data_IF_532326583365
#
_entry.id   IF_532326583365
#
_cell.length_a   1.000
_cell.length_b   1.000
_cell.length_c   1.000
_cell.angle_alpha   90.00
_cell.angle_beta   90.00
_cell.angle_gamma   90.00
#
_symmetry.space_group_name_H-M   'P 1'
#
loop_
_entity.id
_entity.type
_entity.pdbx_description
1 polymer ?
#
# COMPACT_ATOMS: atom_id res chain seq x y z
N UNK A 1 45.04 -5.92 35.44
CA UNK A 1 44.52 -5.05 34.80
C UNK A 1 43.19 -4.80 35.38
N UNK A 2 42.70 -3.78 36.63
CA UNK A 2 41.58 -3.69 36.88
C UNK A 2 40.71 -2.72 36.27
N UNK A 3 40.09 -2.97 35.28
CA UNK A 3 39.03 -2.27 33.94
C UNK A 3 37.94 -2.16 35.44
N UNK A 4 37.41 -0.77 35.71
CA UNK A 4 36.32 -0.35 36.82
C UNK A 4 35.55 -1.27 36.14
N UNK A 5 34.48 -1.46 37.79
CA UNK A 5 32.54 -1.87 37.38
C UNK A 5 32.06 -1.10 36.46
N UNK A 6 32.36 0.32 36.70
CA UNK A 6 31.63 1.69 36.35
C UNK A 6 31.97 1.24 34.59
N UNK A 7 33.19 1.23 33.74
CA UNK A 7 33.43 0.99 32.21
C UNK A 7 32.63 -0.37 31.59
N UNK A 8 32.58 -1.45 32.49
CA UNK A 8 31.50 -2.75 32.73
C UNK A 8 30.41 -2.03 32.14
N UNK A 9 29.56 -1.74 33.02
CA UNK A 9 28.20 -0.76 32.96
C UNK A 9 28.27 0.07 31.55
N UNK A 10 29.02 0.49 31.06
CA UNK A 10 28.95 1.76 30.28
C UNK A 10 28.73 0.84 28.63
N UNK A 11 29.67 0.10 28.43
CA UNK A 11 29.19 -1.05 27.74
C UNK A 11 28.33 -1.67 27.38
N UNK A 12 28.01 -2.30 28.16
CA UNK A 12 26.64 -2.93 28.61
C UNK A 12 25.09 -2.26 27.82
N UNK A 13 25.55 -0.91 28.08
CA UNK A 13 24.32 0.36 27.79
C UNK A 13 25.10 0.62 26.45
N UNK A 14 26.17 0.43 25.96
CA UNK A 14 26.32 0.64 24.12
C UNK A 14 25.85 -0.47 23.19
N UNK A 15 26.49 -1.94 24.04
CA UNK A 15 25.81 -3.11 23.52
C UNK A 15 24.43 -3.06 23.22
N UNK A 16 23.79 -2.82 24.29
CA UNK A 16 22.02 -3.13 24.33
C UNK A 16 21.54 -1.48 23.19
N UNK A 17 22.00 -0.54 23.44
CA UNK A 17 21.57 0.80 21.75
C UNK A 17 22.05 0.03 20.83
N UNK A 18 22.95 -0.03 20.58
CA UNK A 18 23.58 -1.03 19.38
C UNK A 18 22.87 -2.02 18.68
N UNK A 19 22.70 -3.02 19.78
CA UNK A 19 21.74 -3.76 19.33
C UNK A 19 20.19 -3.80 18.74
N UNK A 20 18.99 -2.47 19.99
CA UNK A 20 18.18 -2.18 19.37
C UNK A 20 17.93 -1.19 18.08
N UNK A 21 19.21 -0.26 18.07
CA UNK A 21 19.79 0.17 16.49
C UNK A 21 19.58 -0.78 15.49
N UNK A 22 20.56 -2.33 15.59
CA UNK A 22 20.61 -3.08 14.23
C UNK A 22 18.93 -3.45 14.13
N UNK A 23 18.04 -3.92 15.49
CA UNK A 23 16.78 -4.27 14.87
C UNK A 23 15.83 -3.44 14.49
N UNK A 24 16.11 -2.31 14.69
CA UNK A 24 15.06 -1.18 14.08
C UNK A 24 15.40 -0.89 12.76
N UNK A 25 16.98 -1.37 12.32
CA UNK A 25 17.44 -1.04 10.78
C UNK A 25 16.99 -2.22 10.17
N UNK A 26 16.52 -3.73 10.30
CA UNK A 26 16.30 -4.47 9.77
C UNK A 26 14.62 -4.43 9.54
N UNK A 27 13.96 -3.34 10.29
CA UNK A 27 12.31 -3.75 9.63
C UNK A 27 12.01 -3.26 8.41
N UNK A 28 12.20 -3.79 7.44
CA UNK A 28 11.61 -3.59 5.83
C UNK A 28 10.17 -3.08 6.15
N UNK A 29 9.46 -2.50 5.68
CA UNK A 29 7.86 -2.29 5.30
C UNK A 29 7.44 -3.75 5.27
N UNK A 30 6.76 -4.21 5.41
CA UNK A 30 5.81 -5.49 5.01
C UNK A 30 5.18 -4.81 3.57
N UNK A 31 5.77 -5.13 2.59
CA UNK A 31 5.40 -4.73 1.13
C UNK A 31 3.62 -5.76 1.23
N UNK A 32 2.51 -5.01 1.87
CA UNK A 32 1.19 -5.58 1.67
C UNK A 32 1.05 -6.77 0.11
N UNK A 33 0.89 -7.75 -0.22
CA UNK A 33 0.51 -8.58 -1.04
C UNK A 33 -0.73 -7.77 -1.85
N UNK A 34 -0.99 -7.45 -1.17
CA UNK A 34 -2.77 -6.48 -1.49
C UNK A 34 -2.82 -4.58 -1.95
N UNK A 35 -1.36 -4.20 -1.66
CA UNK A 35 -1.12 -2.63 -2.02
C UNK A 35 -1.80 -1.88 -3.13
N UNK A 36 -1.93 -2.95 -4.11
CA UNK A 36 -1.87 -2.62 -5.58
C UNK A 36 -3.58 -3.19 -5.68
N UNK A 37 -4.68 -2.84 -5.17
CA UNK A 37 -5.90 -2.98 -5.50
C UNK A 37 -6.25 -2.12 -7.05
N UNK A 38 -6.83 -2.72 -7.82
CA UNK A 38 -7.33 -2.67 -9.04
C UNK A 38 -8.68 -1.59 -9.00
N UNK A 39 -8.81 -0.11 -8.95
CA UNK A 39 -10.19 0.86 -8.64
C UNK A 39 -11.24 0.27 -9.57
N UNK A 40 -11.83 -0.34 -9.47
CA UNK A 40 -13.50 -0.50 -10.32
C UNK A 40 -13.77 -1.64 -10.68
N UNK A 41 -14.65 -2.26 -10.87
CA UNK A 41 -15.31 -3.12 -10.83
C UNK A 41 -14.64 -4.11 -12.56
N UNK A 42 -15.22 -3.08 -13.33
CA UNK A 42 -15.20 -3.55 -14.64
C UNK A 42 -13.44 -3.60 -15.12
N UNK A 43 -12.26 -2.77 -14.74
CA UNK A 43 -11.73 -2.66 -14.39
C UNK A 43 -10.79 -3.62 -13.73
N UNK A 44 -11.51 -3.86 -12.66
CA UNK A 44 -10.70 -4.85 -11.96
C UNK A 44 -11.17 -6.83 -12.84
N UNK A 45 -12.47 -6.42 -12.88
CA UNK A 45 -12.33 -8.35 -14.03
C UNK A 45 -11.93 -8.10 -15.20
N UNK A 46 -11.16 -7.28 -15.68
CA UNK A 46 -10.38 -7.59 -16.84
C UNK A 46 -8.74 -7.71 -16.52
N UNK A 47 -8.42 -8.05 -15.10
CA UNK A 47 -7.65 -7.87 -14.43
C UNK A 47 -6.51 -6.74 -14.28
N UNK A 48 -7.04 -5.79 -14.51
CA UNK A 48 -6.38 -4.78 -14.15
C UNK A 48 -5.71 -4.17 -15.69
N UNK A 49 -6.16 -4.89 -16.90
CA UNK A 49 -6.01 -4.32 -18.33
C UNK A 49 -6.60 -3.51 -19.08
N UNK A 50 -7.01 -2.19 -17.99
CA UNK A 50 -8.30 -1.46 -18.59
C UNK A 50 -7.50 0.06 -19.33
N UNK A 51 -6.17 0.29 -19.56
CA UNK A 51 -5.57 1.10 -20.05
C UNK A 51 -6.12 1.59 -21.42
N UNK A 52 -6.54 0.48 -22.22
CA UNK A 52 -6.61 0.84 -23.71
C UNK A 52 -8.13 1.10 -23.98
N UNK A 53 -8.61 0.90 -23.04
CA UNK A 53 -10.34 1.47 -23.19
C UNK A 53 -10.82 2.48 -22.39
N UNK A 54 -10.87 2.97 -21.32
CA UNK A 54 -10.85 3.57 -20.44
C UNK A 54 -11.56 4.83 -20.98
N UNK A 55 -13.06 4.62 -21.13
CA UNK A 55 -14.54 5.32 -21.99
C UNK A 55 -15.13 5.07 -20.83
N UNK A 56 -14.97 5.22 -19.59
CA UNK A 56 -16.17 5.65 -18.33
C UNK A 56 -15.32 6.36 -16.81
N UNK A 57 -15.67 6.68 -15.88
CA UNK A 57 -15.26 7.12 -14.78
C UNK A 57 -14.22 6.17 -14.33
N UNK A 58 -14.03 4.97 -14.41
CA UNK A 58 -12.91 4.19 -14.26
C UNK A 58 -11.35 4.59 -14.71
N UNK A 59 -11.86 5.15 -15.54
CA UNK A 59 -10.32 5.46 -16.92
C UNK A 59 -9.83 6.38 -16.24
N UNK A 60 -10.10 7.38 -15.45
CA UNK A 60 -9.39 8.38 -15.15
C UNK A 60 -7.93 7.85 -14.33
N UNK A 61 -8.36 6.57 -13.32
CA UNK A 61 -7.19 5.91 -12.66
C UNK A 61 -6.28 5.19 -13.56
N UNK A 62 -6.68 4.84 -14.98
CA UNK A 62 -5.93 4.05 -15.72
C UNK A 62 -5.06 5.17 -17.26
N UNK A 63 -5.92 5.60 -17.51
CA UNK A 63 -5.67 6.29 -18.57
C UNK A 63 -6.02 7.96 -18.56
N UNK A 64 -6.00 9.22 -18.20
CA UNK A 64 -6.80 10.05 -18.12
C UNK A 64 -7.27 10.66 -19.61
N UNK A 65 -6.05 10.19 -21.01
CA UNK A 65 -6.45 10.67 -22.33
C UNK A 65 -7.91 9.88 -22.82
N UNK A 66 -8.52 8.73 -21.84
CA UNK A 66 -9.97 8.84 -22.14
C UNK A 66 -11.15 9.21 -22.10
N UNK A 67 -10.84 9.94 -21.01
CA UNK A 67 -11.55 11.47 -20.52
C UNK A 67 -12.28 11.83 -21.44
N UNK A 68 -11.47 12.26 -22.89
CA UNK A 68 -12.32 12.61 -23.60
C UNK A 68 -13.22 12.53 -24.23
N UNK A 69 -13.66 10.46 -23.91
CA UNK A 69 -14.86 9.88 -24.74
C UNK A 69 -15.83 9.66 -23.84
N UNK A 70 -15.53 10.37 -22.96
CA UNK A 70 -17.13 10.55 -21.75
C UNK A 70 -17.65 11.85 -21.63
N UNK A 71 -18.89 11.33 -22.37
CA UNK A 71 -19.78 12.48 -22.86
C UNK A 71 -20.64 13.13 -21.49
N UNK A 72 -21.05 12.58 -20.55
CA UNK A 72 -22.03 12.54 -19.62
C UNK A 72 -21.29 12.84 -18.14
N UNK A 73 -22.00 13.44 -16.98
CA UNK A 73 -21.68 12.83 -16.00
C UNK A 73 -21.58 11.83 -15.56
N UNK A 74 -20.71 10.55 -14.89
CA UNK A 74 -20.60 9.23 -14.80
C UNK A 74 -20.33 9.25 -13.33
N UNK A 75 -21.25 8.35 -12.82
CA UNK A 75 -20.89 7.72 -10.92
C UNK A 75 -20.54 6.60 -10.93
N UNK A 76 -19.46 6.08 -10.90
CA UNK A 76 -18.96 4.40 -9.96
C UNK A 76 -18.72 4.63 -8.81
N UNK A 77 -19.14 2.93 -8.09
CA UNK A 77 -18.43 3.26 -7.00
C UNK A 77 -18.24 1.34 -6.69
N UNK A 78 -17.51 1.23 -6.16
CA UNK A 78 -16.78 0.25 -5.93
C UNK A 78 -16.75 -0.74 -3.84
N UNK A 79 -17.27 -1.51 -3.52
CA UNK A 79 -16.86 -2.09 -2.51
C UNK A 79 -16.38 -3.91 -2.78
N UNK A 80 -15.41 -3.74 -2.15
CA UNK A 80 -14.85 -5.43 -2.13
C UNK A 80 -14.08 -5.96 -0.82
N UNK A 81 -14.33 -7.09 -0.35
CA UNK A 81 -13.60 -7.78 0.80
C UNK A 81 -12.64 -8.93 0.35
N UNK A 82 -11.53 -9.16 0.48
CA UNK A 82 -10.49 -10.41 0.28
C UNK A 82 -10.54 -10.81 1.58
N UNK A 83 -10.87 -12.29 0.99
CA UNK A 83 -11.18 -13.39 2.35
C UNK A 83 -12.10 -13.18 3.45
N UNK A 84 -13.45 -12.63 2.91
CA UNK A 84 -13.94 -11.59 4.02
C UNK A 84 -13.31 -11.02 5.26
N UNK A 85 -12.32 -10.66 5.11
CA UNK A 85 -11.57 -9.99 6.31
C UNK A 85 -12.19 -8.69 6.29
N UNK A 86 -12.81 -7.79 7.05
CA UNK A 86 -12.82 -6.60 7.05
C UNK A 86 -11.67 -5.70 7.14
N UNK A 87 -10.52 -6.04 7.56
CA UNK A 87 -9.34 -4.77 7.55
C UNK A 87 -8.63 -5.58 5.80
N UNK A 88 -9.21 -6.27 5.25
CA UNK A 88 -8.72 -6.01 3.57
C UNK A 88 -10.03 -5.21 2.58
N UNK A 89 -10.88 -5.06 3.16
CA UNK A 89 -11.80 -4.20 3.07
C UNK A 89 -11.19 -2.90 1.68
N UNK A 90 -11.97 -2.78 0.75
CA UNK A 90 -11.11 -1.64 -0.26
C UNK A 90 -12.50 -1.46 -1.01
N UNK A 91 -12.96 0.69 -0.41
CA UNK A 91 -13.85 1.27 -1.11
C UNK A 91 -13.18 2.15 -2.14
N UNK A 92 -13.94 1.93 -3.36
CA UNK A 92 -13.75 3.36 -3.96
C UNK A 92 -14.48 3.69 -4.93
N UNK A 93 -15.14 4.98 -4.91
CA UNK A 93 -16.06 5.81 -5.86
C UNK A 93 -15.53 7.17 -6.19
N UNK A 94 -16.46 7.24 -7.44
CA UNK A 94 -15.84 8.54 -8.69
C UNK A 94 -17.01 9.19 -9.54
N UNK A 95 -16.75 10.33 -9.55
CA UNK A 95 -17.62 11.05 -10.48
C UNK A 95 -17.27 11.86 -11.72
#
# INVERSE_FOLDING_TARGET
MNISKKEYSKNIYLVLIVSLCLMAACVSPAAAEFEDKNPGVRSSSMGGAYSGLSDDGEGLFYNPAGISKIKRAEFTSMHTSLFAQSELAYDYFNF
#
